data_IF_313744401031
#
_entry.id   IF_313744401031
#
_cell.length_a   1.000
_cell.length_b   1.000
_cell.length_c   1.000
_cell.angle_alpha   90.00
_cell.angle_beta   90.00
_cell.angle_gamma   90.00
#
_symmetry.space_group_name_H-M   'P 1'
#
loop_
_entity.id
_entity.type
_entity.pdbx_description
1 polymer ?
#
# COMPACT_ATOMS: atom_id res chain seq x y z
N UNK A 1 11.58 8.98 -14.54
CA UNK A 1 11.90 8.02 -15.47
C UNK A 1 10.87 7.85 -16.37
N UNK A 2 10.98 7.41 -18.02
CA UNK A 2 9.78 7.01 -19.03
C UNK A 2 9.20 6.02 -18.70
N UNK A 3 7.78 6.03 -18.24
CA UNK A 3 6.95 4.29 -18.07
C UNK A 3 7.16 3.33 -19.41
N UNK A 4 7.92 2.42 -19.11
CA UNK A 4 7.63 1.45 -20.22
C UNK A 4 6.80 1.36 -21.30
N UNK A 5 5.36 1.26 -20.75
CA UNK A 5 4.39 1.70 -21.90
C UNK A 5 4.43 2.53 -22.82
N UNK A 6 4.84 3.66 -22.26
CA UNK A 6 5.45 5.00 -23.35
C UNK A 6 6.46 4.44 -24.30
N UNK A 7 7.59 3.67 -23.97
CA UNK A 7 8.39 2.77 -25.00
C UNK A 7 8.07 2.13 -25.78
N UNK A 8 7.09 1.07 -25.09
CA UNK A 8 6.37 0.21 -25.90
C UNK A 8 5.59 0.67 -27.35
N UNK A 9 4.83 2.00 -26.91
CA UNK A 9 4.40 2.43 -27.74
C UNK A 9 4.78 2.96 -29.31
N UNK A 10 6.13 2.70 -28.86
CA UNK A 10 7.28 3.75 -29.63
C UNK A 10 8.20 2.86 -30.52
N UNK A 11 7.49 1.22 -30.22
CA UNK A 11 8.26 -0.08 -31.00
C UNK A 11 9.80 0.07 -30.03
N UNK A 12 9.85 0.25 -28.98
CA UNK A 12 11.07 0.12 -28.19
C UNK A 12 11.05 -0.77 -26.79
N UNK A 13 11.79 -1.69 -27.26
CA UNK A 13 11.85 -2.51 -26.13
C UNK A 13 12.67 -2.28 -24.45
N UNK A 14 11.98 -1.72 -23.80
CA UNK A 14 12.78 -1.86 -22.72
C UNK A 14 13.22 -2.61 -21.96
N UNK A 15 14.21 -2.53 -21.96
CA UNK A 15 15.07 -4.27 -20.75
C UNK A 15 14.41 -3.61 -19.04
N UNK A 16 13.49 -4.02 -18.60
CA UNK A 16 12.93 -3.56 -17.19
C UNK A 16 14.48 -4.52 -16.25
N UNK A 17 15.06 -3.84 -15.44
CA UNK A 17 15.40 -4.47 -14.18
C UNK A 17 14.64 -5.29 -13.16
N UNK A 18 15.22 -6.60 -12.91
CA UNK A 18 14.14 -7.14 -12.45
C UNK A 18 13.76 -7.14 -11.15
N UNK A 19 12.29 -7.43 -10.51
CA UNK A 19 12.45 -6.63 -9.25
C UNK A 19 11.83 -7.58 -8.37
N UNK A 20 12.36 -7.76 -7.71
CA UNK A 20 12.45 -8.75 -6.55
C UNK A 20 10.43 -8.71 -5.96
N UNK A 21 9.74 -9.84 -5.73
CA UNK A 21 8.05 -9.67 -4.89
C UNK A 21 7.71 -10.64 -4.46
N UNK A 22 7.26 -10.93 -3.72
CA UNK A 22 7.10 -11.78 -2.94
C UNK A 22 5.30 -12.16 -2.64
N UNK A 23 4.99 -13.70 -3.63
CA UNK A 23 4.16 -14.16 -3.62
C UNK A 23 3.64 -14.85 -2.65
N UNK A 24 2.70 -14.41 -1.91
CA UNK A 24 2.37 -15.13 -0.58
C UNK A 24 1.39 -16.59 -0.89
N UNK A 25 0.22 -16.27 -1.94
CA UNK A 25 0.11 -17.54 -1.98
C UNK A 25 -0.49 -17.34 -3.58
N UNK A 26 -0.23 -18.49 -4.36
CA UNK A 26 -0.93 -18.40 -5.58
C UNK A 26 -1.59 -19.89 -6.04
N UNK A 27 -3.22 -19.71 -6.50
CA UNK A 27 -3.91 -20.66 -6.77
C UNK A 27 -4.55 -20.97 -7.81
N UNK A 28 -4.53 -22.05 -8.38
CA UNK A 28 -5.47 -22.16 -9.85
C UNK A 28 -6.45 -22.89 -9.18
N UNK A 29 -7.85 -21.57 -9.57
CA UNK A 29 -8.93 -21.74 -9.06
C UNK A 29 -10.01 -22.56 -9.48
N UNK A 30 -10.16 -22.68 -11.06
CA UNK A 30 -10.56 -22.96 -11.79
C UNK A 30 -10.17 -22.71 -13.76
N UNK A 31 -10.39 -23.62 -14.51
CA UNK A 31 -10.73 -23.39 -15.84
C UNK A 31 -11.52 -23.01 -16.05
N UNK A 32 -11.75 -21.93 -16.99
CA UNK A 32 -12.89 -21.19 -17.09
C UNK A 32 -13.44 -21.00 -18.99
N UNK A 33 -12.30 -21.73 -19.55
CA UNK A 33 -12.82 -21.95 -21.42
C UNK A 33 -11.08 -23.08 -21.54
N UNK A 34 -11.81 -23.31 -22.98
CA UNK A 34 -10.47 -23.61 -23.56
C UNK A 34 -9.28 -22.76 -23.85
N UNK A 35 -7.59 -23.35 -23.19
CA UNK A 35 -6.72 -23.01 -22.47
C UNK A 35 -6.57 -21.76 -21.65
N UNK A 36 -8.13 -21.35 -20.84
CA UNK A 36 -8.34 -20.30 -20.29
C UNK A 36 -8.69 -20.73 -18.49
N UNK A 37 -7.57 -19.68 -18.21
CA UNK A 37 -7.24 -20.34 -16.23
C UNK A 37 -7.49 -19.24 -15.58
N UNK A 38 -7.93 -19.33 -14.75
CA UNK A 38 -8.29 -17.99 -13.36
C UNK A 38 -7.40 -18.96 -12.10
N UNK A 39 -6.61 -17.76 -11.98
CA UNK A 39 -5.61 -18.13 -10.66
C UNK A 39 -6.19 -16.92 -9.82
N UNK A 40 -5.96 -17.34 -8.32
CA UNK A 40 -5.73 -16.59 -7.17
C UNK A 40 -4.76 -15.82 -7.06
N UNK A 41 -4.31 -14.88 -6.65
CA UNK A 41 -3.12 -14.38 -6.15
C UNK A 41 -2.94 -13.48 -4.88
N UNK A 42 -1.94 -14.10 -3.71
CA UNK A 42 -1.82 -12.71 -2.61
C UNK A 42 -0.51 -12.80 -2.99
N UNK A 43 -0.64 -11.86 -2.64
CA UNK A 43 1.33 -11.00 -3.11
C UNK A 43 1.59 -9.43 -2.82
N UNK A 44 2.78 -9.48 -2.35
CA UNK A 44 3.34 -7.92 -2.15
C UNK A 44 3.10 -7.02 -3.00
N UNK A 45 2.88 -5.69 -2.85
CA UNK A 45 3.07 -4.38 -3.36
C UNK A 45 4.12 -4.44 -4.41
N UNK A 46 3.77 -3.80 -5.33
CA UNK A 46 4.11 -3.68 -6.08
C UNK A 46 4.58 -4.80 -7.34
N UNK A 47 3.72 -5.86 -7.26
CA UNK A 47 3.77 -6.90 -8.03
C UNK A 47 3.16 -6.37 -9.04
N UNK A 48 3.81 -6.81 -10.79
CA UNK A 48 2.73 -6.30 -11.68
C UNK A 48 2.30 -7.53 -12.53
N UNK A 49 1.51 -7.65 -11.76
CA UNK A 49 0.56 -9.37 -12.14
C UNK A 49 0.27 -9.93 -13.83
N UNK A 50 0.53 -8.72 -14.70
CA UNK A 50 0.87 -9.11 -16.29
C UNK A 50 2.21 -9.85 -16.45
N UNK A 51 3.46 -9.61 -15.59
CA UNK A 51 4.65 -9.83 -15.61
C UNK A 51 4.34 -11.53 -15.18
N UNK A 52 3.84 -11.38 -14.22
CA UNK A 52 3.46 -12.51 -13.19
C UNK A 52 3.04 -13.71 -13.97
N UNK A 53 1.68 -13.50 -14.69
CA UNK A 53 1.24 -14.15 -16.23
C UNK A 53 2.28 -14.49 -16.96
N UNK A 54 2.74 -13.82 -17.77
CA UNK A 54 4.26 -14.36 -18.59
C UNK A 54 4.84 -15.23 -17.75
N UNK A 55 5.34 -15.24 -16.77
CA UNK A 55 6.67 -15.57 -15.91
C UNK A 55 6.01 -17.24 -15.50
N UNK A 56 4.92 -17.43 -15.43
CA UNK A 56 4.21 -18.60 -14.68
C UNK A 56 3.90 -19.33 -16.85
N UNK A 57 3.60 -18.89 -17.58
CA UNK A 57 3.58 -19.54 -18.74
C UNK A 57 4.78 -20.09 -19.22
N UNK A 58 5.94 -18.99 -19.47
CA UNK A 58 7.15 -19.36 -19.39
C UNK A 58 7.73 -20.59 -18.25
N UNK A 59 7.43 -20.89 -17.52
CA UNK A 59 8.05 -21.57 -17.02
C UNK A 59 7.55 -23.24 -16.66
N UNK A 60 6.52 -22.94 -17.56
CA UNK A 60 5.27 -24.13 -18.49
C UNK A 60 6.01 -24.36 -19.69
N UNK A 61 7.14 -23.55 -20.43
CA UNK A 61 7.15 -23.87 -21.72
C UNK A 61 6.20 -23.39 -22.61
N UNK A 62 5.30 -22.67 -22.20
CA UNK A 62 4.12 -21.79 -22.92
C UNK A 62 3.80 -20.49 -23.41
N UNK A 63 3.01 -19.83 -23.48
CA UNK A 63 3.00 -18.16 -23.67
C UNK A 63 1.64 -17.92 -22.86
N UNK A 64 1.36 -17.38 -22.16
CA UNK A 64 -0.14 -16.23 -22.11
C UNK A 64 -0.19 -15.04 -22.33
N UNK A 65 -1.30 -14.69 -22.33
CA UNK A 65 -1.98 -13.12 -22.21
C UNK A 65 -2.95 -13.30 -21.15
N UNK A 66 -2.76 -12.30 -20.41
CA UNK A 66 -3.95 -11.78 -19.27
C UNK A 66 -5.44 -10.98 -19.77
N UNK A 67 -6.46 -11.62 -20.07
CA UNK A 67 -7.55 -11.37 -20.01
C UNK A 67 -8.38 -10.83 -19.27
N UNK A 68 -8.46 -10.79 -18.20
CA UNK A 68 -9.20 -10.76 -16.91
C UNK A 68 -8.34 -10.27 -15.83
N UNK A 69 -8.63 -9.23 -15.02
CA UNK A 69 -7.89 -9.00 -13.31
C UNK A 69 -8.91 -8.32 -12.70
N UNK A 70 -9.11 -8.64 -11.41
CA UNK A 70 -10.25 -7.99 -10.31
C UNK A 70 -9.29 -7.96 -9.48
N UNK A 71 -9.04 -7.10 -8.87
CA UNK A 71 -8.68 -6.86 -7.95
C UNK A 71 -9.43 -6.93 -6.28
N UNK A 72 -9.40 -7.89 -5.53
CA UNK A 72 -10.40 -8.21 -4.82
C UNK A 72 -9.84 -7.79 -3.30
N UNK A 73 -8.86 -7.53 -2.62
CA UNK A 73 -8.34 -7.22 -1.09
C UNK A 73 -6.95 -6.01 -1.94
N UNK A 74 -7.00 -4.93 -0.95
CA UNK A 74 -5.77 -3.75 -0.55
C UNK A 74 -5.20 -3.45 0.88
N UNK A 75 -4.11 -3.82 1.21
CA UNK A 75 -4.42 -4.66 3.23
C UNK A 75 -5.54 -4.85 3.30
N UNK A 76 -6.31 -3.87 4.46
CA UNK A 76 -7.40 -4.42 5.41
C UNK A 76 -8.61 -4.00 4.38
N UNK A 77 -8.51 -3.62 3.18
CA UNK A 77 -10.16 -3.37 2.24
C UNK A 77 -9.96 -4.54 1.65
N UNK A 78 -11.26 -4.82 1.28
CA UNK A 78 -11.87 -5.60 0.64
C UNK A 78 -12.98 -5.13 -0.80
N UNK A 79 -13.30 -5.68 -1.53
CA UNK A 79 -13.93 -5.26 -2.80
C UNK A 79 -14.85 -5.45 -2.78
N UNK A 80 -15.38 -6.32 -1.66
CA UNK A 80 -16.94 -6.28 -1.33
C UNK A 80 -17.79 -5.40 -0.44
N UNK A 81 -16.61 -4.57 0.38
CA UNK A 81 -17.02 -3.67 1.17
C UNK A 81 -17.37 -2.40 0.80
N UNK A 82 -16.64 -2.21 -0.70
CA UNK A 82 -16.43 -0.86 -1.84
C UNK A 82 -18.00 -0.20 -2.34
N UNK A 83 -18.06 0.84 -1.75
CA UNK A 83 -18.85 1.32 -2.19
C UNK A 83 -18.71 2.47 -3.25
N UNK A 84 -19.45 2.03 -4.48
CA UNK A 84 -19.64 3.11 -5.90
C UNK A 84 -19.31 4.17 -5.91
N UNK A 85 -18.55 5.25 -6.06
CA UNK A 85 -18.29 6.73 -6.04
C UNK A 85 -19.55 7.60 -5.92
N UNK A 86 -20.68 7.02 -6.97
CA UNK A 86 -22.14 7.68 -6.74
C UNK A 86 -23.02 7.51 -5.86
N UNK A 87 -22.71 6.63 -4.55
CA UNK A 87 -23.14 6.02 -3.92
C UNK A 87 -22.95 6.78 -2.78
N UNK A 88 -21.98 7.32 -2.47
CA UNK A 88 -20.58 7.82 -1.42
C UNK A 88 -21.28 8.56 -0.57
N UNK A 89 -21.49 8.48 0.79
CA UNK A 89 -21.95 9.06 1.14
C UNK A 89 -20.76 10.16 2.94
N UNK A 90 -21.12 10.84 3.39
CA UNK A 90 -19.90 11.57 4.45
C UNK A 90 -20.07 10.92 5.13
N UNK A 91 -20.66 9.58 5.54
CA UNK A 91 -21.08 9.09 6.27
C UNK A 91 -19.67 7.47 6.50
N UNK A 92 -19.16 7.79 5.32
CA UNK A 92 -18.93 5.85 4.70
C UNK A 92 -17.30 6.89 4.29
N UNK A 93 -16.97 7.83 4.62
CA UNK A 93 -15.74 8.35 5.08
C UNK A 93 -15.02 7.52 6.31
N UNK A 94 -13.82 6.48 5.84
CA UNK A 94 -12.93 5.31 6.81
C UNK A 94 -12.42 6.64 6.95
N UNK A 95 -12.30 6.35 9.40
CA UNK A 95 -11.78 7.53 9.22
C UNK A 95 -10.03 6.85 9.68
N UNK A 96 -8.97 8.13 9.24
CA UNK A 96 -7.69 7.30 9.55
C UNK A 96 -6.78 6.01 10.55
N UNK A 97 -7.12 6.32 11.37
CA UNK A 97 -6.99 5.69 13.10
C UNK A 97 -8.00 3.89 12.12
N UNK A 98 -8.20 3.67 11.45
CA UNK A 98 -8.87 2.08 10.84
C UNK A 98 -8.06 2.07 9.84
N UNK A 99 -7.93 3.06 8.99
CA UNK A 99 -6.62 2.32 7.70
C UNK A 99 -4.95 2.60 8.49
N UNK A 100 -4.46 2.96 9.59
CA UNK A 100 -3.75 2.36 10.38
C UNK A 100 -3.12 1.59 11.11
N UNK A 101 -3.98 0.69 11.03
CA UNK A 101 -4.94 0.04 12.83
C UNK A 101 -3.76 -1.09 12.47
N UNK A 102 -2.90 -1.35 11.69
CA UNK A 102 -2.00 -2.24 11.48
C UNK A 102 -0.75 -1.78 11.85
N UNK A 103 -0.54 -0.34 12.11
CA UNK A 103 0.71 -0.25 12.60
C UNK A 103 0.87 0.12 13.74
N UNK A 104 1.85 -0.30 14.28
CA UNK A 104 1.98 -0.12 16.22
C UNK A 104 1.85 1.00 16.39
N UNK A 105 0.93 0.87 17.10
CA UNK A 105 0.64 2.79 18.10
C UNK A 105 1.45 3.09 18.94
N UNK A 106 1.65 4.49 19.05
CA UNK A 106 2.29 5.07 20.14
C UNK A 106 1.84 6.50 20.27
N UNK A 107 2.08 6.63 21.77
CA UNK A 107 1.44 7.31 22.67
C UNK A 107 2.68 7.94 23.33
N UNK A 108 2.68 9.57 22.55
CA UNK A 108 3.58 10.67 23.00
C UNK A 108 3.35 11.04 24.68
N UNK A 109 4.04 11.52 25.13
CA UNK A 109 3.39 12.57 25.93
C UNK A 109 3.49 13.85 25.58
N UNK A 110 2.14 14.14 26.57
CA UNK A 110 2.06 15.65 26.41
C UNK A 110 2.91 16.94 26.30
N UNK A 111 3.65 16.80 27.08
CA UNK A 111 5.05 17.49 26.79
C UNK A 111 5.71 17.67 25.47
N UNK A 112 5.48 16.64 24.83
CA UNK A 112 6.26 17.04 23.25
C UNK A 112 5.42 16.94 22.21
N UNK A 113 3.44 17.61 22.65
CA UNK A 113 2.74 17.84 21.34
C UNK A 113 3.42 19.24 20.76
N UNK A 114 4.12 20.05 21.14
CA UNK A 114 4.52 21.27 20.54
C UNK A 114 5.76 20.92 19.62
N UNK A 115 6.28 20.12 20.05
CA UNK A 115 8.06 20.04 19.08
C UNK A 115 6.98 19.03 17.99
N UNK A 116 6.13 18.05 18.29
CA UNK A 116 5.97 16.77 17.06
C UNK A 116 4.95 17.65 16.11
N UNK A 117 4.23 18.73 16.58
CA UNK A 117 3.17 20.40 15.73
C UNK A 117 4.21 20.36 14.65
N UNK A 118 4.99 21.26 15.64
CA UNK A 118 6.32 22.10 14.93
C UNK A 118 7.39 20.93 13.83
N UNK A 119 6.85 19.60 13.68
CA UNK A 119 7.99 18.90 12.91
C UNK A 119 9.07 18.31 13.54
N UNK A 120 9.36 18.73 14.74
CA UNK A 120 10.71 18.88 15.28
C UNK A 120 11.01 17.33 16.14
N UNK A 121 12.02 16.76 15.42
CA UNK A 121 12.16 15.27 16.12
C UNK A 121 12.82 15.19 17.71
N UNK A 122 11.71 14.24 17.66
CA UNK A 122 11.43 14.08 19.18
C UNK A 122 12.32 12.94 19.68
N UNK A 123 12.76 12.40 21.33
CA UNK A 123 12.58 11.16 20.93
C UNK A 123 11.50 10.41 22.64
N UNK A 124 11.24 9.36 21.62
CA UNK A 124 10.12 8.51 22.61
C UNK A 124 10.56 7.37 23.63
N UNK A 125 10.73 6.82 24.28
CA UNK A 125 11.28 6.21 24.96
C UNK A 125 10.51 4.29 24.69
N UNK A 126 11.10 3.87 24.00
CA UNK A 126 10.02 2.50 23.28
C UNK A 126 9.53 2.91 21.87
N UNK A 127 9.76 3.74 21.38
CA UNK A 127 9.60 3.73 19.79
C UNK A 127 9.93 2.06 19.18
N UNK A 128 8.74 1.97 18.34
CA UNK A 128 9.26 0.63 17.37
C UNK A 128 10.03 0.83 16.74
N UNK A 129 10.66 0.23 15.90
CA UNK A 129 11.84 0.49 14.53
C UNK A 129 10.80 0.18 13.42
N UNK A 130 10.95 0.78 12.53
CA UNK A 130 10.34 0.91 11.40
C UNK A 130 8.81 2.11 11.44
N UNK A 131 8.21 2.16 10.19
CA UNK A 131 6.73 3.05 10.98
C UNK A 131 5.91 2.98 11.64
N UNK A 132 5.38 3.62 12.46
CA UNK A 132 3.96 3.59 13.44
C UNK A 132 3.18 4.44 13.39
N UNK A 133 1.91 4.36 14.39
CA UNK A 133 0.93 5.45 14.23
C UNK A 133 1.44 6.32 15.62
N UNK A 134 1.18 7.54 15.35
CA UNK A 134 2.04 8.45 16.77
C UNK A 134 0.57 9.43 16.72
N UNK A 135 0.20 9.08 18.06
CA UNK A 135 -0.70 9.94 18.81
C UNK A 135 -0.31 10.50 19.72
N UNK A 136 -0.46 11.54 19.93
CA UNK A 136 -0.31 12.66 21.75
C UNK A 136 -1.68 13.15 21.99
N UNK A 137 -1.66 13.36 23.04
CA UNK A 137 -3.07 13.93 23.88
C UNK A 137 -4.46 13.13 22.90
N UNK A 138 -4.34 12.07 22.45
CA UNK A 138 -5.07 11.43 22.28
C UNK A 138 -5.89 11.63 20.58
N UNK A 139 -4.82 12.31 19.99
CA UNK A 139 -5.38 13.03 18.64
C UNK A 139 -3.83 12.25 17.66
N UNK A 140 -4.56 11.95 16.73
CA UNK A 140 -3.68 11.45 15.70
C UNK A 140 -2.58 12.43 15.19
N UNK A 141 -2.11 12.13 15.42
CA UNK A 141 -0.21 12.84 14.29
C UNK A 141 -0.37 12.61 12.88
N UNK A 142 0.02 11.47 13.27
CA UNK A 142 0.21 10.61 11.54
C UNK A 142 1.24 9.26 11.50
N UNK A 143 1.69 9.30 10.52
CA UNK A 143 2.68 7.82 10.83
C UNK A 143 3.82 8.35 11.09
N UNK A 144 4.96 8.37 11.55
CA UNK A 144 5.64 7.96 12.35
C UNK A 144 7.22 6.70 12.69
N UNK A 145 8.64 7.60 12.12
CA UNK A 145 9.79 6.62 12.16
C UNK A 145 10.64 7.03 13.00
N UNK A 146 11.29 6.17 14.01
CA UNK A 146 12.55 6.52 14.63
C UNK A 146 13.53 6.26 13.34
N UNK A 147 14.32 7.53 13.12
CA UNK A 147 15.23 8.00 12.61
C UNK A 147 16.49 8.31 13.44
N UNK A 148 18.00 8.00 12.90
CA UNK A 148 19.09 8.57 13.95
C UNK A 148 18.64 9.54 14.96
N UNK A 149 18.18 10.67 14.33
CA UNK A 149 17.73 11.85 14.68
C UNK A 149 16.76 12.02 15.88
N UNK A 150 15.91 10.66 15.90
CA UNK A 150 15.10 10.64 16.91
C UNK A 150 13.69 10.36 15.95
N UNK A 151 12.77 10.48 16.74
CA UNK A 151 10.92 9.99 16.17
C UNK A 151 10.42 11.39 15.35
N UNK A 152 10.65 11.06 14.12
CA UNK A 152 10.04 11.93 12.76
C UNK A 152 8.94 11.69 12.02
N UNK A 153 7.56 12.58 12.11
CA UNK A 153 6.81 12.07 11.11
C UNK A 153 7.19 12.14 9.72
N UNK A 154 6.48 11.01 9.57
CA UNK A 154 7.04 10.69 7.71
C UNK A 154 5.70 11.32 6.88
N UNK A 155 3.82 11.06 7.35
CA UNK A 155 3.15 11.50 6.73
C UNK A 155 2.76 12.33 7.71
N UNK A 156 1.66 13.26 7.52
CA UNK A 156 1.46 14.17 8.51
C UNK A 156 -0.37 13.99 8.46
N UNK A 157 -1.32 13.52 9.54
CA UNK A 157 -2.40 13.54 9.22
C UNK A 157 -3.59 14.39 10.03
N UNK A 158 -2.94 15.13 10.75
CA UNK A 158 -3.33 15.71 11.49
C UNK A 158 -4.27 17.61 10.87
N UNK A 159 -5.63 17.54 10.65
CA UNK A 159 -5.51 18.57 10.18
C UNK A 159 -5.15 20.26 10.73
N UNK A 160 -4.47 20.66 10.34
CA UNK A 160 -3.88 22.39 10.89
C UNK A 160 -5.51 22.91 10.86
N UNK A 161 -5.81 23.83 12.26
CA UNK A 161 -6.59 23.79 12.90
C UNK A 161 -7.28 25.10 11.78
N UNK A 162 -6.45 25.38 10.61
CA UNK A 162 -6.01 27.00 10.58
C UNK A 162 -5.93 26.77 9.01
N UNK A 163 -6.41 26.10 8.33
CA UNK A 163 -7.43 26.35 6.77
C UNK A 163 -7.87 27.52 6.96
N UNK A 164 -7.93 28.85 6.85
CA UNK A 164 -9.00 30.10 6.70
C UNK A 164 -8.37 30.38 5.17
#
# INVERSE_FOLDING_TARGET
>A
GVRSYALARKGIIAELAPTVVTINELRLVRETGENEYMFEVDCSSGTYIRSLCRDIAHSLGSLATMTYIKRTRCGNFFADDAILPENMTPSDVIPAERVLSELPRVDAPSALYRKISDGVPVRIEGAPSGEFALYCDGELFGIAADETGGVKICVYLKEDGNSK
#
